data_IF_724629442472
#
_entry.id   IF_724629442472
#
_cell.length_a   1.000
_cell.length_b   1.000
_cell.length_c   1.000
_cell.angle_alpha   90.00
_cell.angle_beta   90.00
_cell.angle_gamma   90.00
#
_symmetry.space_group_name_H-M   'P 1'
#
loop_
_entity.id
_entity.type
_entity.pdbx_description
1 polymer ?
#
# COMPACT_ATOMS: atom_id res chain seq x y z
N UNK A 1 -12.69 13.36 -23.39
CA UNK A 1 -12.23 12.98 -22.19
C UNK A 1 -14.01 13.49 -21.38
N UNK A 2 -14.55 12.39 -20.72
CA UNK A 2 -15.98 12.61 -19.84
C UNK A 2 -15.54 13.00 -18.67
N UNK A 3 -15.93 14.59 -18.47
CA UNK A 3 -15.36 15.41 -17.25
C UNK A 3 -16.72 14.97 -16.09
N UNK A 4 -16.21 13.61 -15.70
CA UNK A 4 -17.03 13.15 -14.38
C UNK A 4 -17.20 14.03 -13.23
N UNK A 5 -18.43 14.95 -13.08
CA UNK A 5 -18.57 15.94 -11.78
C UNK A 5 -19.18 14.62 -11.18
N UNK A 6 -18.59 14.72 -9.58
CA UNK A 6 -18.69 13.86 -8.65
C UNK A 6 -19.64 14.88 -7.57
N UNK A 7 -20.86 13.95 -7.16
CA UNK A 7 -21.80 15.17 -6.65
C UNK A 7 -21.39 14.20 -5.13
N UNK A 8 -21.74 15.36 -3.63
CA UNK A 8 -21.52 14.83 -2.49
C UNK A 8 -22.42 15.78 -2.07
N UNK A 9 -23.25 14.67 -0.95
CA UNK A 9 -24.41 14.88 -0.24
C UNK A 9 -23.58 15.91 1.03
N UNK A 10 -23.74 16.87 1.32
CA UNK A 10 -23.28 17.66 2.05
C UNK A 10 -24.98 18.28 3.46
N UNK A 11 -24.80 17.81 4.32
CA UNK A 11 -25.89 18.15 5.04
C UNK A 11 -27.20 18.09 4.37
N UNK A 12 -27.91 16.94 4.60
CA UNK A 12 -29.32 16.36 4.06
C UNK A 12 -29.68 17.21 2.98
N UNK A 13 -29.66 18.36 2.49
CA UNK A 13 -30.54 19.06 1.80
C UNK A 13 -29.78 19.73 0.48
N UNK A 14 -28.33 19.80 0.41
CA UNK A 14 -27.10 20.26 -0.37
C UNK A 14 -26.23 19.75 -0.78
N UNK A 15 -26.30 19.72 -2.23
CA UNK A 15 -24.96 18.75 -3.06
C UNK A 15 -24.46 19.62 -3.51
N UNK A 16 -23.12 19.72 -3.09
CA UNK A 16 -22.01 20.52 -3.88
C UNK A 16 -21.31 19.70 -5.16
N UNK A 17 -21.10 20.17 -6.03
CA UNK A 17 -20.65 19.58 -6.98
C UNK A 17 -19.50 19.94 -7.04
N UNK A 18 -18.55 19.00 -6.92
CA UNK A 18 -16.72 18.94 -6.98
C UNK A 18 -16.21 18.84 -8.10
N UNK A 19 -15.98 19.99 -8.98
CA UNK A 19 -15.24 19.58 -10.27
C UNK A 19 -13.91 18.60 -9.72
N UNK A 20 -13.78 17.67 -10.44
CA UNK A 20 -12.75 17.19 -9.93
C UNK A 20 -11.78 17.46 -10.73
N UNK A 21 -10.57 18.42 -10.68
CA UNK A 21 -9.91 19.00 -11.76
C UNK A 21 -9.40 17.64 -12.07
N UNK A 22 -9.39 17.05 -13.20
CA UNK A 22 -8.25 16.37 -13.50
C UNK A 22 -7.01 17.03 -13.69
N UNK A 23 -6.33 16.94 -12.78
CA UNK A 23 -4.90 17.95 -12.22
C UNK A 23 -3.96 17.89 -13.83
N UNK A 24 -3.87 19.62 -13.65
CA UNK A 24 -3.10 19.59 -14.49
C UNK A 24 -1.89 19.16 -14.54
N UNK A 25 -1.12 18.79 -15.34
CA UNK A 25 0.56 18.34 -15.00
C UNK A 25 1.07 18.86 -14.51
N UNK A 26 1.58 18.64 -13.65
CA UNK A 26 2.82 19.88 -12.32
C UNK A 26 3.94 20.25 -13.54
N UNK A 27 4.26 21.57 -13.55
CA UNK A 27 5.38 22.77 -14.10
C UNK A 27 6.39 22.17 -14.33
N UNK A 28 6.78 21.54 -13.22
CA UNK A 28 8.10 20.83 -12.57
C UNK A 28 8.24 19.71 -13.96
N UNK A 29 6.80 19.03 -13.59
CA UNK A 29 7.27 17.62 -14.31
C UNK A 29 6.96 18.33 -15.83
N UNK A 30 7.20 19.20 -16.65
CA UNK A 30 6.77 19.78 -18.23
C UNK A 30 8.02 20.13 -18.62
N UNK A 31 8.93 20.01 -17.17
CA UNK A 31 9.96 21.16 -17.61
C UNK A 31 10.96 19.69 -17.29
N UNK A 32 10.89 18.94 -16.92
CA UNK A 32 11.32 17.45 -16.73
C UNK A 32 11.39 17.17 -18.32
N UNK A 33 10.40 17.13 -18.21
CA UNK A 33 9.73 16.07 -20.00
C UNK A 33 10.30 17.25 -21.03
N UNK A 34 10.29 18.19 -21.50
CA UNK A 34 10.94 18.80 -21.99
C UNK A 34 12.35 19.04 -22.01
N UNK A 35 13.08 19.06 -21.25
CA UNK A 35 14.46 18.52 -21.35
C UNK A 35 15.00 17.21 -21.48
N UNK A 36 14.07 16.27 -21.89
CA UNK A 36 14.63 15.50 -22.52
C UNK A 36 13.95 14.57 -23.47
N UNK A 37 13.02 15.97 -24.26
CA UNK A 37 11.93 15.48 -25.20
C UNK A 37 12.61 16.59 -26.70
N UNK A 38 12.27 16.25 -27.58
CA UNK A 38 11.95 16.72 -28.73
C UNK A 38 10.83 17.04 -29.37
N UNK A 39 10.00 17.98 -30.35
CA UNK A 39 9.18 18.06 -30.27
C UNK A 39 7.65 17.41 -29.67
N UNK A 40 7.44 18.02 -28.69
CA UNK A 40 6.51 17.57 -27.29
C UNK A 40 6.09 15.77 -27.67
N UNK A 41 7.56 15.34 -27.92
CA UNK A 41 7.94 13.70 -28.02
C UNK A 41 8.75 13.25 -27.07
N UNK A 42 8.66 12.23 -26.18
CA UNK A 42 10.19 11.79 -25.77
C UNK A 42 10.75 10.59 -25.95
N UNK A 43 11.64 10.32 -26.92
CA UNK A 43 12.12 8.72 -27.75
C UNK A 43 12.87 7.88 -26.53
N UNK A 44 12.93 6.92 -26.96
CA UNK A 44 13.54 5.58 -25.84
C UNK A 44 14.63 6.06 -25.32
N UNK A 45 15.95 6.75 -26.05
CA UNK A 45 17.01 7.49 -25.67
C UNK A 45 16.51 8.70 -24.72
N UNK A 46 15.75 9.35 -24.66
CA UNK A 46 15.36 10.53 -23.78
C UNK A 46 14.86 9.90 -22.52
N UNK A 47 14.15 9.04 -22.42
CA UNK A 47 13.42 8.12 -21.42
C UNK A 47 14.89 7.33 -20.78
N UNK A 48 15.71 6.91 -21.65
CA UNK A 48 16.89 5.93 -21.09
C UNK A 48 17.69 7.13 -20.34
N UNK A 49 18.08 8.34 -20.70
CA UNK A 49 18.67 9.33 -20.31
C UNK A 49 18.31 10.28 -18.95
N UNK A 50 17.04 10.03 -18.88
CA UNK A 50 15.95 10.83 -17.88
C UNK A 50 15.96 9.26 -16.65
N UNK A 51 16.65 7.96 -16.73
CA UNK A 51 16.02 7.30 -15.70
C UNK A 51 17.49 7.19 -15.07
N UNK A 52 18.61 7.26 -16.01
CA UNK A 52 19.99 7.42 -15.39
C UNK A 52 20.02 8.50 -14.75
N UNK A 53 19.83 9.89 -15.24
CA UNK A 53 20.19 10.99 -14.83
C UNK A 53 19.01 11.45 -13.47
N UNK A 54 17.99 11.87 -13.61
CA UNK A 54 17.01 11.69 -12.94
C UNK A 54 16.97 10.55 -11.28
N UNK A 55 16.51 9.73 -12.25
CA UNK A 55 16.12 8.48 -11.09
C UNK A 55 17.28 7.56 -10.46
N UNK A 56 18.77 7.58 -11.61
CA UNK A 56 19.75 7.28 -10.90
C UNK A 56 19.96 5.86 -11.27
N UNK A 57 18.67 5.49 -12.07
CA UNK A 57 19.11 3.98 -12.42
C UNK A 57 20.33 3.47 -13.06
N UNK A 58 21.04 2.64 -12.60
CA UNK A 58 22.13 2.56 -12.72
C UNK A 58 21.95 0.67 -14.00
N UNK A 59 21.34 -0.41 -13.16
CA UNK A 59 21.18 -1.93 -13.78
C UNK A 59 19.97 -1.64 -14.34
N UNK A 60 19.87 -2.76 -15.84
CA UNK A 60 18.82 -2.96 -16.55
C UNK A 60 18.06 -1.77 -17.39
N UNK A 61 18.61 -0.08 -17.20
CA UNK A 61 17.88 0.89 -17.88
C UNK A 61 17.25 0.78 -19.14
N UNK A 62 17.62 -0.25 -20.20
CA UNK A 62 17.31 0.35 -21.08
C UNK A 62 15.69 -1.15 -21.46
N UNK A 63 16.55 -2.16 -20.57
CA UNK A 63 15.04 -2.78 -20.03
C UNK A 63 13.73 -2.31 -19.13
N UNK A 64 13.75 -1.45 -18.38
CA UNK A 64 13.04 -1.07 -17.84
C UNK A 64 12.57 -0.15 -19.01
N UNK A 65 13.12 1.14 -19.89
CA UNK A 65 12.74 2.06 -20.38
C UNK A 65 11.52 1.07 -21.59
N UNK A 66 12.22 -0.22 -21.85
CA UNK A 66 11.34 -1.04 -22.78
C UNK A 66 10.35 -1.46 -22.31
N UNK A 67 10.22 -2.03 -20.92
CA UNK A 67 8.95 -2.33 -20.14
C UNK A 67 7.80 -0.93 -20.05
N UNK A 68 8.63 0.54 -19.91
CA UNK A 68 7.42 1.53 -19.73
C UNK A 68 6.68 1.68 -20.82
N UNK A 69 7.80 1.48 -22.18
CA UNK A 69 6.85 1.79 -23.14
C UNK A 69 6.20 0.67 -23.64
N UNK A 70 6.42 -0.21 -23.51
CA UNK A 70 5.56 -1.78 -23.87
C UNK A 70 4.22 -1.62 -23.06
N UNK A 71 4.54 -0.92 -21.85
CA UNK A 71 3.35 -0.83 -20.67
C UNK A 71 2.10 0.05 -21.12
N UNK A 72 2.57 1.29 -22.04
CA UNK A 72 1.82 3.08 -22.11
C UNK A 72 1.43 2.51 -24.02
N UNK A 73 2.05 0.90 -24.56
CA UNK A 73 1.50 1.03 -26.05
C UNK A 73 0.17 0.94 -26.09
N UNK A 74 -0.71 0.23 -25.17
CA UNK A 74 -1.99 -0.46 -25.45
C UNK A 74 -3.06 0.97 -25.50
N UNK A 75 -2.69 2.16 -25.11
CA UNK A 75 -3.38 3.32 -24.58
C UNK A 75 -3.52 4.18 -25.92
N UNK A 76 -3.64 3.58 -27.09
CA UNK A 76 -3.62 4.71 -28.22
C UNK A 76 -2.45 5.80 -27.87
N UNK A 77 -1.95 6.88 -27.57
CA UNK A 77 -1.80 7.84 -27.21
C UNK A 77 -0.01 7.97 -27.91
N UNK A 78 0.05 7.04 -29.08
CA UNK A 78 1.29 7.25 -30.13
C UNK A 78 1.23 8.29 -30.87
N UNK A 79 1.65 9.22 -31.20
CA UNK A 79 2.37 9.60 -32.03
C UNK A 79 3.41 8.94 -32.76
N UNK A 80 3.65 8.54 -33.60
CA UNK A 80 4.83 7.77 -34.31
C UNK A 80 6.27 8.04 -33.68
N UNK A 81 6.70 6.84 -32.56
CA UNK A 81 7.61 6.09 -31.81
C UNK A 81 8.20 7.34 -30.55
N UNK A 82 7.51 7.49 -29.89
CA UNK A 82 7.91 8.66 -28.64
C UNK A 82 6.50 8.09 -27.42
N UNK A 83 7.10 9.21 -26.67
CA UNK A 83 6.50 8.83 -25.45
C UNK A 83 5.66 10.84 -25.39
N UNK A 84 4.39 10.74 -25.23
CA UNK A 84 4.21 12.05 -24.76
C UNK A 84 3.76 12.72 -23.57
N UNK A 85 4.08 14.08 -23.29
CA UNK A 85 3.93 14.17 -21.37
C UNK A 85 3.16 13.52 -20.83
N UNK A 86 1.57 13.15 -21.11
CA UNK A 86 0.90 12.72 -20.65
C UNK A 86 1.15 11.38 -20.23
N UNK A 87 1.53 10.38 -21.43
CA UNK A 87 2.27 9.09 -21.47
C UNK A 87 3.47 9.05 -20.20
N UNK A 88 4.13 10.27 -20.15
CA UNK A 88 5.99 10.32 -19.52
C UNK A 88 5.06 10.68 -17.73
N UNK A 89 3.83 11.48 -17.68
CA UNK A 89 3.60 11.53 -16.33
C UNK A 89 2.59 10.35 -15.88
N UNK A 90 1.86 9.62 -16.61
CA UNK A 90 1.21 8.42 -16.49
C UNK A 90 2.33 7.78 -15.89
N UNK A 91 3.60 6.82 -16.46
CA UNK A 91 4.69 6.63 -16.27
C UNK A 91 4.93 6.95 -14.78
N UNK A 92 5.43 7.79 -14.48
CA UNK A 92 6.18 9.00 -13.42
C UNK A 92 5.06 8.35 -12.01
N UNK A 93 3.52 8.38 -12.15
CA UNK A 93 2.59 8.28 -11.27
C UNK A 93 2.23 6.37 -11.19
N UNK A 94 2.80 5.34 -11.89
CA UNK A 94 2.53 4.61 -12.24
C UNK A 94 3.53 3.41 -11.53
N UNK A 95 2.65 1.95 -11.55
CA UNK A 95 3.33 0.72 -10.85
C UNK A 95 5.09 1.22 -11.26
N UNK A 96 5.38 0.90 -12.60
CA UNK A 96 6.78 0.62 -13.31
C UNK A 96 7.37 1.97 -11.95
N UNK A 97 7.11 3.03 -11.73
CA UNK A 97 8.09 3.82 -10.70
C UNK A 97 7.82 4.46 -9.74
N UNK A 98 7.49 3.17 -8.79
CA UNK A 98 7.13 2.78 -7.49
C UNK A 98 8.27 3.16 -6.77
N UNK A 99 8.48 4.03 -5.62
CA UNK A 99 9.38 4.30 -5.23
C UNK A 99 10.13 3.09 -3.80
N UNK A 100 9.47 1.98 -4.11
CA UNK A 100 9.58 1.13 -2.89
C UNK A 100 9.74 -0.41 -4.03
N UNK A 101 10.51 -1.13 -3.83
CA UNK A 101 10.55 -2.42 -4.14
C UNK A 101 9.36 -3.27 -3.38
N UNK A 102 8.54 -3.93 -3.71
CA UNK A 102 7.56 -4.54 -3.47
C UNK A 102 7.54 -5.95 -3.05
N UNK A 103 9.25 -6.26 -3.34
CA UNK A 103 9.34 -8.05 -3.07
C UNK A 103 10.23 -8.01 -1.90
N UNK A 104 10.77 -9.47 -1.38
CA UNK A 104 11.81 -9.12 -0.47
C UNK A 104 13.09 -9.52 -0.99
N UNK A 105 14.15 -8.49 -0.54
CA UNK A 105 15.51 -8.62 -1.15
C UNK A 105 16.35 -8.65 0.02
N UNK A 106 15.80 -8.82 1.09
CA UNK A 106 17.11 -8.98 2.03
C UNK A 106 17.55 -10.21 2.48
N UNK A 107 18.59 -10.71 3.26
CA UNK A 107 18.76 -12.11 3.62
C UNK A 107 17.93 -12.84 4.57
N UNK A 108 17.10 -13.63 4.25
CA UNK A 108 16.28 -14.05 5.11
C UNK A 108 16.61 -15.42 5.53
N UNK A 109 17.96 -15.78 5.62
CA UNK A 109 18.64 -17.11 6.23
C UNK A 109 19.13 -16.77 7.55
N UNK A 110 19.66 -15.73 7.54
CA UNK A 110 20.14 -14.98 9.25
C UNK A 110 19.25 -15.39 10.57
N UNK A 111 19.96 -15.61 11.40
CA UNK A 111 18.94 -15.75 12.88
C UNK A 111 18.00 -14.66 13.09
N UNK A 112 16.57 -15.07 13.36
CA UNK A 112 15.76 -14.22 13.75
C UNK A 112 15.99 -12.98 14.86
N UNK A 113 17.21 -12.92 15.68
CA UNK A 113 17.46 -12.02 16.57
C UNK A 113 18.25 -10.36 15.80
N UNK A 114 18.18 -11.02 14.11
CA UNK A 114 18.52 -9.95 13.28
C UNK A 114 17.97 -8.84 12.55
N UNK A 115 16.62 -9.22 12.88
CA UNK A 115 15.52 -8.82 12.41
C UNK A 115 14.61 -7.90 13.18
N UNK A 116 14.23 -6.53 12.43
CA UNK A 116 13.07 -5.97 13.29
C UNK A 116 11.94 -6.55 12.84
N UNK A 117 11.26 -6.67 13.59
CA UNK A 117 9.74 -8.04 13.87
C UNK A 117 8.43 -6.85 14.01
N UNK A 118 7.86 -7.01 13.23
CA UNK A 118 6.51 -5.96 13.09
C UNK A 118 5.53 -6.87 14.33
N UNK A 119 5.53 -6.63 15.42
CA UNK A 119 4.72 -6.81 16.34
C UNK A 119 3.45 -5.81 16.82
N UNK A 120 2.41 -6.45 17.94
CA UNK A 120 1.22 -6.57 18.09
C UNK A 120 0.75 -6.44 19.67
N UNK A 121 1.07 -5.48 20.50
CA UNK A 121 1.02 -5.73 21.80
C UNK A 121 -1.16 -5.71 22.46
N UNK A 122 -1.23 -6.18 23.18
CA UNK A 122 -3.00 -6.31 23.98
C UNK A 122 -3.36 -6.78 22.15
N UNK A 123 -3.34 -7.44 21.09
CA UNK A 123 -3.86 -7.85 19.81
C UNK A 123 -4.61 -7.93 19.72
N UNK A 124 -5.93 -8.20 20.90
CA UNK A 124 -6.99 -8.83 21.49
C UNK A 124 -8.13 -7.37 21.47
N UNK A 125 -7.81 -6.54 21.99
CA UNK A 125 -8.42 -5.49 22.21
C UNK A 125 -9.01 -4.47 21.46
N UNK A 126 -9.95 -4.07 21.36
CA UNK A 126 -10.74 -3.16 19.95
C UNK A 126 -10.48 -1.87 20.73
N UNK A 127 -10.39 -1.25 21.70
CA UNK A 127 -9.83 -0.16 21.89
C UNK A 127 -9.36 0.10 23.02
N UNK A 128 -9.52 0.84 24.26
CA UNK A 128 -8.89 1.21 25.66
C UNK A 128 -8.41 -0.04 26.31
N UNK A 129 -7.42 -0.06 27.22
CA UNK A 129 -7.02 -0.70 27.84
C UNK A 129 -7.82 -0.92 29.06
N UNK A 130 -8.80 -0.61 29.26
CA UNK A 130 -9.71 -0.64 30.99
C UNK A 130 -10.92 -1.00 30.96
N UNK A 131 -11.43 -0.81 29.49
CA UNK A 131 -12.97 -0.72 29.76
C UNK A 131 -13.57 -1.56 28.10
N UNK A 132 -12.50 -1.53 27.01
CA UNK A 132 -12.78 -2.12 25.70
C UNK A 132 -12.81 -3.74 25.73
N UNK A 133 -14.22 -4.20 24.68
CA UNK A 133 -14.02 -5.11 24.09
C UNK A 133 -13.16 -5.61 23.49
N UNK A 134 -12.81 -7.10 24.33
CA UNK A 134 -11.94 -8.39 23.35
C UNK A 134 -12.06 -9.07 22.16
N UNK A 135 -11.89 -9.01 21.57
CA UNK A 135 -12.25 -9.41 19.85
C UNK A 135 -11.33 -10.35 19.06
N UNK A 136 -11.51 -10.95 18.10
CA UNK A 136 -10.95 -11.73 17.03
C UNK A 136 -10.49 -10.54 15.97
N UNK A 137 -11.33 -9.56 15.80
CA UNK A 137 -11.57 -8.30 14.47
C UNK A 137 -9.97 -8.11 14.32
N UNK A 138 -9.56 -7.41 15.97
CA UNK A 138 -8.07 -6.47 15.54
C UNK A 138 -6.74 -7.59 15.43
N UNK A 139 -6.84 -9.19 16.03
CA UNK A 139 -6.27 -10.03 15.66
C UNK A 139 -5.85 -10.22 14.20
N UNK A 140 -7.11 -10.35 13.34
CA UNK A 140 -7.43 -10.06 11.91
C UNK A 140 -6.85 -9.36 11.35
N UNK A 141 -6.91 -8.00 11.60
CA UNK A 141 -6.52 -7.06 11.18
C UNK A 141 -5.14 -6.82 10.97
N UNK A 142 -4.68 -7.33 12.33
CA UNK A 142 -3.17 -7.01 12.27
C UNK A 142 -2.20 -7.88 10.91
N UNK A 143 -3.20 -9.24 11.60
CA UNK A 143 -2.24 -10.18 10.41
C UNK A 143 -2.26 -9.81 9.15
N UNK A 144 -3.27 -9.32 8.61
CA UNK A 144 -3.69 -8.18 7.19
C UNK A 144 -3.02 -7.36 7.21
N UNK A 145 -2.23 -7.02 7.78
CA UNK A 145 -1.27 -5.74 7.92
C UNK A 145 0.33 -5.93 7.72
N UNK A 146 0.73 -7.64 7.92
CA UNK A 146 1.65 -8.28 7.82
C UNK A 146 2.48 -8.07 9.59
N UNK A 147 1.60 -8.14 10.52
CA UNK A 147 2.08 -7.85 11.99
C UNK A 147 2.54 -9.90 11.82
N UNK A 148 3.78 -10.18 12.74
CA UNK A 148 4.43 -10.78 13.04
C UNK A 148 3.86 -11.48 14.33
N UNK A 149 4.07 -10.97 15.27
CA UNK A 149 3.93 -11.39 16.71
C UNK A 149 2.23 -10.88 17.29
N UNK A 150 1.12 -11.88 17.80
CA UNK A 150 0.11 -11.35 18.35
C UNK A 150 0.36 -12.02 19.84
N UNK A 151 0.02 -11.02 20.47
CA UNK A 151 -0.12 -11.02 22.05
C UNK A 151 -1.47 -11.89 22.55
N UNK A 152 -1.38 -12.82 23.37
CA UNK A 152 -2.98 -13.11 23.89
C UNK A 152 -2.68 -13.56 25.34
N UNK A 153 -3.34 -12.75 26.55
CA UNK A 153 -3.03 -12.85 27.63
C UNK A 153 -4.44 -13.50 28.33
N UNK A 154 -4.03 -14.94 28.86
CA UNK A 154 -4.92 -15.96 29.04
C UNK A 154 -4.90 -16.16 30.78
N UNK A 155 -6.55 -16.41 30.76
CA UNK A 155 -7.34 -16.01 32.02
C UNK A 155 -8.32 -17.48 31.92
N UNK A 156 -8.40 -18.07 33.48
CA UNK A 156 -9.80 -18.98 33.26
C UNK A 156 -10.86 -18.10 33.03
N UNK A 157 -12.01 -18.93 32.33
CA UNK A 157 -13.72 -18.57 32.52
C UNK A 157 -14.30 -18.40 33.69
N UNK A 158 -15.40 -18.01 34.08
CA UNK A 158 -15.71 -18.12 35.52
C UNK A 158 -15.95 -19.63 36.03
N UNK A 159 -16.15 -20.58 35.31
CA UNK A 159 -15.92 -21.65 35.61
C UNK A 159 -14.93 -22.63 36.00
N UNK A 160 -13.78 -21.82 34.89
CA UNK A 160 -12.30 -22.56 35.04
C UNK A 160 -12.60 -23.93 34.50
N UNK A 161 -13.58 -23.89 33.21
CA UNK A 161 -13.59 -25.03 32.30
C UNK A 161 -12.64 -24.52 30.98
N UNK A 162 -12.95 -23.55 30.92
CA UNK A 162 -12.50 -22.73 29.25
C UNK A 162 -11.39 -21.74 29.47
N UNK A 163 -10.71 -21.36 28.79
CA UNK A 163 -10.29 -20.66 28.70
C UNK A 163 -10.21 -19.23 27.82
N UNK A 164 -10.10 -17.96 28.50
CA UNK A 164 -10.72 -16.69 27.86
C UNK A 164 -9.10 -15.86 27.08
N UNK A 165 -9.31 -14.96 26.54
CA UNK A 165 -8.32 -13.74 26.16
C UNK A 165 -8.88 -12.52 26.95
N UNK A 166 -8.23 -12.07 27.59
CA UNK A 166 -8.86 -10.61 28.00
C UNK A 166 -7.49 -9.77 28.69
N UNK A 167 -7.56 -8.17 29.05
CA UNK A 167 -6.30 -7.50 30.11
C UNK A 167 -6.80 -8.26 31.60
N UNK A 168 -5.77 -8.38 31.84
CA UNK A 168 -6.33 -8.93 33.39
C UNK A 168 -6.39 -7.97 33.65
N UNK A 169 -7.17 -7.85 35.14
CA UNK A 169 -7.52 -6.66 36.80
C UNK A 169 -8.06 -6.01 36.37
N UNK A 170 -8.79 -5.75 34.91
CA UNK A 170 -9.48 -4.52 34.03
C UNK A 170 -11.00 -4.62 34.16
N UNK A 171 -11.74 -3.98 33.49
CA UNK A 171 -13.24 -4.25 33.04
C UNK A 171 -13.81 -4.72 31.85
N UNK A 172 -12.28 -5.24 30.46
CA UNK A 172 -12.61 -5.52 29.86
C UNK A 172 -12.72 -6.78 29.28
N UNK A 173 -13.75 -6.91 28.58
CA UNK A 173 -15.00 -8.10 27.94
C UNK A 173 -14.04 -9.13 27.45
N UNK A 174 -14.22 -10.69 27.77
CA UNK A 174 -13.18 -11.45 26.75
C UNK A 174 -13.88 -12.17 25.86
N UNK A 175 -13.20 -12.74 25.11
CA UNK A 175 -13.20 -13.41 23.82
C UNK A 175 -12.67 -14.79 24.24
N UNK A 176 -12.81 -15.89 23.59
CA UNK A 176 -12.82 -16.90 23.85
C UNK A 176 -11.48 -17.46 23.20
N UNK A 177 -10.24 -18.19 23.61
CA UNK A 177 -9.05 -18.73 23.49
C UNK A 177 -8.98 -19.03 22.40
N UNK A 178 -10.26 -20.24 21.75
CA UNK A 178 -10.27 -21.15 20.60
C UNK A 178 -11.14 -20.41 19.53
N UNK A 179 -11.64 -18.79 19.23
CA UNK A 179 -12.06 -18.12 18.75
C UNK A 179 -10.40 -17.54 17.88
N UNK A 180 -9.78 -17.13 18.85
CA UNK A 180 -8.77 -16.11 18.53
C UNK A 180 -7.68 -17.09 17.90
N UNK A 181 -7.53 -18.87 18.27
CA UNK A 181 -6.45 -19.39 17.30
C UNK A 181 -7.21 -20.30 16.23
N UNK A 182 -8.54 -20.31 16.22
CA UNK A 182 -9.06 -20.28 14.61
C UNK A 182 -8.67 -18.85 13.74
N UNK A 183 -8.84 -17.90 14.07
CA UNK A 183 -9.27 -16.75 13.38
C UNK A 183 -6.90 -16.79 12.84
N UNK A 184 -6.51 -16.63 13.90
CA UNK A 184 -4.41 -16.65 13.68
C UNK A 184 -4.70 -17.88 12.45
N UNK A 185 -5.12 -19.08 13.02
CA UNK A 185 -4.80 -20.40 11.21
C UNK A 185 -5.61 -19.66 10.50
N UNK A 186 -6.34 -18.99 10.33
CA UNK A 186 -7.34 -18.77 8.92
C UNK A 186 -6.10 -17.61 8.20
N UNK A 187 -5.39 -16.23 9.31
CA UNK A 187 -5.53 -15.36 8.45
C UNK A 187 -3.43 -14.79 8.77
N UNK A 188 -2.63 -16.36 9.79
CA UNK A 188 -1.42 -15.76 9.89
C UNK A 188 -0.28 -15.89 8.28
N UNK A 189 -0.50 -16.32 7.31
CA UNK A 189 0.16 -15.95 6.24
C UNK A 189 -0.19 -15.88 4.95
N UNK A 190 -1.62 -15.12 4.94
CA UNK A 190 -2.49 -14.82 4.37
C UNK A 190 -1.87 -12.83 3.16
N UNK A 191 -0.66 -12.76 4.12
CA UNK A 191 -0.06 -11.12 3.61
C UNK A 191 1.46 -11.80 3.19
N UNK A 192 2.42 -12.90 3.68
CA UNK A 192 3.50 -12.89 3.98
C UNK A 192 3.74 -14.41 3.77
#
# INVERSE_FOLDING_TARGET
MSNGKQHFQVCFCWSRVFKVRGGEIPEDIKKVFESYSMNDTMSMDGLISFLKKEQNEVINVNTKAQNVFNSLKHLNKFHRRGLTLEAFFKFLVGEHNFAHQSKVHQNMDAPLAHYYIYTGHNSYLTGNQLSSDCSIEPIKKALKKGVRVIELDLWPDITKDDINVRHGGTLTTPVKLIKCLKAIKEDAFSFS
#
